data_IF_837327053393
#
_entry.id   IF_837327053393
#
_cell.length_a   1.000
_cell.length_b   1.000
_cell.length_c   1.000
_cell.angle_alpha   90.00
_cell.angle_beta   90.00
_cell.angle_gamma   90.00
#
_symmetry.space_group_name_H-M   'P 1'
#
loop_
_entity.id
_entity.type
_entity.pdbx_description
1 polymer ?
#
# COMPACT_ATOMS: atom_id res chain seq x y z
N UNK A 1 -16.24 -5.66 -9.10
CA UNK A 1 -15.97 -4.88 -9.00
C UNK A 1 -16.43 -4.59 -7.20
N UNK A 2 -14.98 -4.31 -6.81
CA UNK A 2 -15.02 -3.68 -5.72
C UNK A 2 -14.80 -2.29 -5.24
N UNK A 3 -15.61 -1.62 -5.19
CA UNK A 3 -15.61 -0.08 -4.86
C UNK A 3 -15.04 0.00 -3.32
N UNK A 4 -14.04 0.81 -3.30
CA UNK A 4 -13.80 1.19 -1.99
C UNK A 4 -15.16 2.36 -1.33
N UNK A 5 -15.93 1.72 -0.31
CA UNK A 5 -17.01 2.29 -0.02
C UNK A 5 -16.74 3.92 0.73
N UNK A 6 -15.64 4.28 0.72
CA UNK A 6 -15.36 5.71 1.94
C UNK A 6 -16.23 6.35 0.61
N UNK A 7 -17.31 6.65 0.83
CA UNK A 7 -18.21 7.15 -0.01
C UNK A 7 -18.42 8.53 0.42
N UNK A 8 -17.75 9.27 0.54
CA UNK A 8 -17.96 11.26 0.82
C UNK A 8 -16.54 11.83 -0.09
N UNK A 9 -16.61 13.28 -0.89
CA UNK A 9 -16.06 13.93 -1.48
C UNK A 9 -16.00 15.06 -0.51
N UNK A 10 -15.65 14.55 0.95
CA UNK A 10 -15.65 15.02 2.56
C UNK A 10 -14.63 14.50 3.27
N UNK A 11 -13.58 13.70 2.71
CA UNK A 11 -12.47 13.44 3.84
C UNK A 11 -11.49 13.95 2.76
N UNK A 12 -10.78 14.91 3.24
CA UNK A 12 -9.40 16.02 2.95
C UNK A 12 -8.24 15.62 3.72
N UNK A 13 -7.27 16.29 3.19
CA UNK A 13 -5.93 16.09 3.74
C UNK A 13 -6.04 17.26 5.12
N UNK A 14 -5.69 17.16 5.64
CA UNK A 14 -5.48 18.26 6.79
C UNK A 14 -3.99 18.71 7.79
N UNK A 15 -3.96 19.99 8.22
CA UNK A 15 -2.68 20.00 8.87
C UNK A 15 -3.14 20.85 10.28
N UNK A 16 -2.65 20.43 11.55
CA UNK A 16 -2.89 20.26 13.01
C UNK A 16 -2.07 21.42 13.45
N UNK A 17 -2.59 22.69 13.64
CA UNK A 17 -1.75 23.61 14.21
C UNK A 17 -1.38 24.03 14.87
N UNK A 18 -2.21 23.57 16.26
CA UNK A 18 -2.33 23.88 17.59
C UNK A 18 -2.82 22.11 18.34
N UNK A 19 -2.48 21.32 19.70
CA UNK A 19 -2.90 20.21 19.77
C UNK A 19 -2.87 20.70 21.10
N UNK A 20 -4.06 20.72 21.88
CA UNK A 20 -3.92 20.77 23.81
C UNK A 20 -4.36 19.52 24.59
N UNK A 21 -4.01 19.17 25.37
CA UNK A 21 -4.30 18.20 25.85
C UNK A 21 -5.67 18.59 26.67
N UNK A 22 -7.14 18.06 27.01
CA UNK A 22 -8.23 18.14 27.79
C UNK A 22 -7.81 17.50 29.06
N UNK A 23 -7.57 18.50 30.46
CA UNK A 23 -7.25 18.05 31.47
C UNK A 23 -8.41 17.25 32.06
N UNK A 24 -7.48 15.80 32.54
CA UNK A 24 -8.63 14.65 33.07
C UNK A 24 -9.21 13.72 32.16
N UNK A 25 -8.37 14.18 30.77
CA UNK A 25 -8.82 12.86 29.95
C UNK A 25 -7.79 12.53 29.35
N UNK A 26 -7.87 11.37 28.05
CA UNK A 26 -6.94 11.66 26.99
C UNK A 26 -7.49 12.66 26.13
N UNK A 27 -8.05 12.89 26.01
CA UNK A 27 -8.37 13.60 24.68
C UNK A 27 -7.40 14.88 24.10
N UNK A 28 -7.41 15.18 23.19
CA UNK A 28 -6.69 16.63 22.86
C UNK A 28 -7.55 17.24 22.24
N UNK A 29 -7.69 18.47 22.59
CA UNK A 29 -8.74 19.63 21.39
C UNK A 29 -7.46 20.21 20.29
N UNK A 30 -7.89 20.14 18.96
CA UNK A 30 -6.95 20.28 17.84
C UNK A 30 -7.41 21.63 16.97
N UNK A 31 -6.90 22.48 16.83
CA UNK A 31 -7.29 23.17 15.68
C UNK A 31 -6.55 22.62 14.17
N UNK A 32 -7.60 22.44 13.63
CA UNK A 32 -7.04 21.67 11.88
C UNK A 32 -7.37 22.70 10.96
N UNK A 33 -6.39 22.80 9.87
CA UNK A 33 -6.63 23.82 8.89
C UNK A 33 -6.86 22.90 7.95
N UNK A 34 -7.72 23.02 7.21
CA UNK A 34 -8.53 21.72 5.93
C UNK A 34 -8.44 22.74 4.81
N UNK A 35 -7.62 24.09 5.22
CA UNK A 35 -7.39 24.49 3.16
C UNK A 35 -8.48 25.50 2.89
N UNK A 36 -9.24 25.32 1.91
CA UNK A 36 -9.72 25.92 1.37
C UNK A 36 -11.41 25.54 2.17
N UNK A 37 -11.60 24.87 2.91
CA UNK A 37 -12.69 24.17 3.52
C UNK A 37 -12.45 25.21 5.63
N UNK A 38 -11.26 26.13 5.23
CA UNK A 38 -11.44 26.61 6.50
C UNK A 38 -10.83 25.86 7.36
N UNK A 39 -10.37 26.30 8.89
CA UNK A 39 -10.32 25.47 9.93
C UNK A 39 -11.07 25.32 11.15
N UNK A 40 -11.01 23.77 11.82
CA UNK A 40 -12.33 23.43 11.99
C UNK A 40 -11.48 22.78 13.52
N UNK A 41 -12.52 22.96 14.97
CA UNK A 41 -12.12 22.64 15.95
C UNK A 41 -12.24 20.90 16.14
N UNK A 42 -11.33 20.59 16.46
CA UNK A 42 -11.77 18.33 16.44
C UNK A 42 -10.87 17.77 17.90
N UNK A 43 -12.09 17.06 18.66
CA UNK A 43 -11.61 16.62 19.88
C UNK A 43 -10.95 15.14 19.26
N UNK A 44 -10.01 14.65 19.63
CA UNK A 44 -9.08 13.97 19.04
C UNK A 44 -8.90 12.90 20.56
N UNK A 45 -9.19 11.90 20.30
CA UNK A 45 -8.40 10.74 21.30
C UNK A 45 -6.84 10.13 21.00
N UNK A 46 -6.36 10.33 19.54
CA UNK A 46 -5.20 9.16 19.47
C UNK A 46 -4.67 9.94 19.80
N UNK A 47 -3.40 9.23 20.77
CA UNK A 47 -2.11 9.27 21.16
C UNK A 47 -0.84 10.05 20.19
N UNK A 48 -1.21 9.60 18.83
CA UNK A 48 -0.19 10.33 17.75
C UNK A 48 -0.62 11.26 17.03
N UNK A 49 -1.45 12.61 17.44
CA UNK A 49 -1.60 13.49 17.41
C UNK A 49 -1.11 14.74 17.80
N UNK A 50 -0.68 15.73 16.97
CA UNK A 50 0.32 16.42 17.24
C UNK A 50 0.57 17.39 16.20
N UNK A 51 1.01 18.50 16.55
CA UNK A 51 0.98 19.68 16.12
C UNK A 51 1.91 19.72 14.88
N UNK A 52 1.60 20.52 13.88
CA UNK A 52 2.26 20.01 12.86
C UNK A 52 2.26 18.52 11.86
N UNK A 53 1.42 17.85 12.18
CA UNK A 53 1.02 16.80 11.97
C UNK A 53 -0.06 16.37 10.80
N UNK A 54 -0.09 15.55 9.64
CA UNK A 54 -0.97 15.75 8.34
C UNK A 54 -1.93 14.24 8.91
N UNK A 55 -3.19 14.34 8.83
CA UNK A 55 -3.85 13.40 8.77
C UNK A 55 -5.33 13.44 7.86
N UNK A 56 -6.07 12.47 7.53
CA UNK A 56 -7.10 12.40 7.01
C UNK A 56 -8.05 13.26 8.00
N UNK A 57 -9.23 13.89 7.45
CA UNK A 57 -10.04 14.45 8.14
C UNK A 57 -11.55 14.26 7.67
N UNK A 58 -12.39 13.44 8.14
CA UNK A 58 -13.42 13.82 7.86
C UNK A 58 -14.35 15.06 8.29
N UNK A 59 -15.20 15.73 7.73
CA UNK A 59 -16.22 16.76 7.56
C UNK A 59 -17.34 16.24 8.50
N UNK A 60 -18.32 17.09 8.99
CA UNK A 60 -19.53 16.79 8.89
C UNK A 60 -20.00 16.36 7.85
N UNK A 61 -21.23 14.95 7.91
CA UNK A 61 -21.78 14.73 6.77
C UNK A 61 -20.96 13.58 6.18
N UNK A 62 -19.45 13.76 5.90
CA UNK A 62 -18.47 12.63 5.34
C UNK A 62 -19.12 11.54 6.05
N UNK A 63 -18.93 10.58 5.65
CA UNK A 63 -19.34 8.63 5.22
C UNK A 63 -18.04 7.87 5.91
N UNK A 64 -17.36 7.55 7.25
CA UNK A 64 -16.07 6.25 6.96
C UNK A 64 -16.85 5.28 8.14
N UNK A 65 -15.91 4.10 8.31
CA UNK A 65 -16.75 2.87 8.49
C UNK A 65 -16.34 3.31 9.74
N UNK A 66 -17.28 2.57 10.37
CA UNK A 66 -17.79 2.28 12.31
C UNK A 66 -16.54 1.30 12.21
N UNK A 67 -15.88 1.57 13.60
CA UNK A 67 -15.04 0.20 14.18
C UNK A 67 -15.56 0.07 15.41
N UNK A 68 -15.47 -1.68 16.06
CA UNK A 68 -15.64 -2.01 17.32
C UNK A 68 -14.45 -1.35 18.13
N UNK A 69 -14.81 -1.78 19.63
CA UNK A 69 -14.22 -0.67 20.60
C UNK A 69 -12.28 -1.61 20.19
N UNK A 70 -12.12 -3.11 19.74
CA UNK A 70 -10.07 -2.77 19.16
C UNK A 70 -10.16 -2.29 18.08
N UNK A 71 -11.19 -1.22 17.16
CA UNK A 71 -10.50 -0.10 16.75
C UNK A 71 -9.94 -1.02 14.74
N UNK A 72 -10.60 -2.05 15.12
CA UNK A 72 -9.92 -3.47 13.92
C UNK A 72 -10.96 -3.63 13.26
N UNK A 73 -11.94 -4.53 13.88
CA UNK A 73 -13.09 -4.70 13.63
C UNK A 73 -14.40 -3.48 12.80
N UNK A 74 -14.45 -3.85 11.54
CA UNK A 74 -15.58 -2.93 10.99
C UNK A 74 -16.83 -3.45 11.43
N UNK A 75 -17.77 -2.72 12.00
CA UNK A 75 -19.00 -2.91 12.78
C UNK A 75 -20.19 -2.38 11.57
N UNK A 76 -19.82 -1.77 10.50
CA UNK A 76 -20.45 -1.00 9.39
C UNK A 76 -20.13 0.58 9.45
N UNK A 77 -20.94 1.50 8.62
CA UNK A 77 -20.34 3.10 8.45
C UNK A 77 -21.15 4.07 8.89
N UNK A 78 -20.72 5.22 9.65
CA UNK A 78 -21.06 5.94 10.04
C UNK A 78 -20.85 7.29 9.31
N UNK A 79 -22.06 8.54 9.60
CA UNK A 79 -21.86 9.61 9.06
C UNK A 79 -21.56 10.78 10.55
N UNK A 80 -20.10 11.07 9.89
CA UNK A 80 -19.91 12.57 10.92
C UNK A 80 -20.78 13.39 11.22
N UNK A 81 -20.85 13.55 12.32
CA UNK A 81 -21.99 14.53 12.96
C UNK A 81 -21.11 15.30 13.83
N UNK A 82 -21.38 16.79 13.61
CA UNK A 82 -21.25 18.20 14.90
C UNK A 82 -21.08 17.14 16.17
N UNK A 83 -20.03 17.00 17.12
CA UNK A 83 -19.98 16.21 18.11
C UNK A 83 -19.70 17.33 19.74
N UNK A 84 -20.29 17.10 20.86
CA UNK A 84 -19.64 17.55 22.02
C UNK A 84 -19.15 16.59 22.45
N UNK A 85 -18.06 16.36 23.26
CA UNK A 85 -16.82 15.79 24.06
C UNK A 85 -16.41 16.71 24.70
N UNK A 86 -16.51 15.98 26.44
CA UNK A 86 -16.24 17.00 27.53
C UNK A 86 -16.65 18.07 27.71
N UNK A 87 -17.63 18.42 27.21
CA UNK A 87 -18.02 20.20 27.16
C UNK A 87 -17.19 20.56 25.54
N UNK A 88 -16.34 20.55 24.70
CA UNK A 88 -15.64 20.95 24.13
C UNK A 88 -16.43 20.16 22.42
N UNK A 89 -16.96 21.43 21.99
CA UNK A 89 -17.59 21.24 20.44
C UNK A 89 -16.33 20.74 19.25
N UNK A 90 -16.63 19.70 18.69
CA UNK A 90 -15.91 19.01 17.58
C UNK A 90 -16.60 18.99 15.92
N UNK A 91 -16.14 19.51 15.09
CA UNK A 91 -16.46 19.77 13.81
C UNK A 91 -16.18 18.71 12.77
N UNK A 92 -15.72 17.60 13.17
CA UNK A 92 -15.14 16.62 11.96
C UNK A 92 -14.50 15.61 12.71
N UNK A 93 -13.99 14.36 12.12
CA UNK A 93 -13.43 13.78 13.09
C UNK A 93 -11.65 13.37 12.10
N UNK A 94 -10.87 13.04 12.90
CA UNK A 94 -9.52 12.62 12.39
C UNK A 94 -9.55 11.58 12.12
N UNK A 95 -9.12 10.65 10.83
CA UNK A 95 -9.20 9.21 10.53
C UNK A 95 -8.60 8.61 11.33
N UNK A 96 -8.26 7.20 11.28
CA UNK A 96 -7.38 5.78 11.18
C UNK A 96 -7.75 5.43 9.31
N UNK A 97 -6.58 4.62 9.61
CA UNK A 97 -6.45 4.06 8.67
C UNK A 97 -7.49 2.98 8.07
N UNK A 98 -7.88 2.42 9.26
CA UNK A 98 -9.47 1.44 9.57
C UNK A 98 -10.80 2.34 9.30
N UNK A 99 -10.72 3.44 9.40
CA UNK A 99 -11.73 4.26 9.26
C UNK A 99 -12.53 4.62 7.98
N UNK A 100 -11.02 4.66 7.40
CA UNK A 100 -11.11 4.72 5.53
C UNK A 100 -11.29 3.82 5.17
N UNK A 101 -11.50 2.23 5.54
CA UNK A 101 -11.78 1.03 5.07
C UNK A 101 -10.02 0.51 4.60
N UNK A 102 -9.07 1.08 4.96
CA UNK A 102 -7.82 0.51 4.71
C UNK A 102 -7.40 -0.44 5.58
N UNK A 103 -7.10 -1.80 4.64
CA UNK A 103 -6.24 -2.89 6.01
C UNK A 103 -4.59 -2.43 6.17
N UNK A 104 -4.08 -2.82 7.46
CA UNK A 104 -3.12 -3.05 8.21
C UNK A 104 -2.39 -3.89 7.32
N UNK A 105 -2.68 -5.18 6.82
CA UNK A 105 -1.67 -6.22 6.34
C UNK A 105 -1.35 -5.54 4.90
N UNK A 106 -2.15 -4.63 4.01
CA UNK A 106 -2.05 -4.17 2.15
C UNK A 106 -1.35 -2.19 2.60
N UNK A 107 -1.57 -1.43 4.20
CA UNK A 107 -0.89 -0.63 4.53
C UNK A 107 -0.64 -0.25 5.88
N UNK A 108 0.41 -0.61 5.88
CA UNK A 108 1.44 -0.27 6.93
C UNK A 108 1.52 0.95 7.33
N UNK A 109 1.11 0.52 8.53
CA UNK A 109 1.14 2.45 9.53
C UNK A 109 -0.32 3.03 8.87
N UNK A 110 -1.20 2.32 8.79
CA UNK A 110 -2.71 2.27 8.30
C UNK A 110 -3.64 2.40 9.79
N UNK A 111 -2.60 1.78 10.73
CA UNK A 111 -3.02 1.24 12.39
C UNK A 111 -3.94 1.46 12.76
N UNK A 112 -4.53 0.32 13.78
CA UNK A 112 -5.90 0.35 14.78
C UNK A 112 -4.89 1.88 16.06
N UNK A 113 -4.30 1.57 16.10
CA UNK A 113 -3.89 2.69 17.19
C UNK A 113 -3.41 4.27 17.24
N UNK A 114 -4.40 4.83 16.42
CA UNK A 114 -3.90 5.93 15.67
C UNK A 114 -4.09 6.58 14.89
N UNK A 115 -4.01 7.78 14.19
CA UNK A 115 -4.82 8.21 13.53
C UNK A 115 -3.39 7.91 12.31
N UNK A 116 -4.19 7.96 10.55
CA UNK A 116 -3.49 7.69 9.55
C UNK A 116 -2.60 8.61 9.41
N UNK A 117 -0.99 8.56 9.38
CA UNK A 117 -0.04 9.64 8.87
C UNK A 117 -0.01 9.58 7.58
N UNK A 118 -0.11 11.18 7.34
CA UNK A 118 -0.27 11.24 5.86
C UNK A 118 1.17 11.61 5.62
N UNK A 119 2.09 11.73 4.24
CA UNK A 119 3.32 12.00 4.03
C UNK A 119 3.30 13.89 4.47
N UNK A 120 4.34 14.68 4.44
CA UNK A 120 4.71 15.65 4.37
C UNK A 120 4.47 16.74 3.46
N UNK A 121 4.64 16.60 2.07
CA UNK A 121 4.09 17.12 0.84
C UNK A 121 2.61 16.85 0.68
N UNK A 122 1.52 16.24 1.49
CA UNK A 122 0.46 16.23 1.29
C UNK A 122 -0.18 17.81 1.41
N UNK A 123 -0.41 18.04 -0.07
CA UNK A 123 -1.27 19.26 -0.08
C UNK A 123 -2.91 19.45 0.90
N UNK A 124 -2.66 19.88 1.46
CA UNK A 124 -3.93 20.61 2.69
C UNK A 124 -4.97 20.48 2.01
N UNK A 125 -5.99 20.12 2.37
CA UNK A 125 -7.90 21.28 1.78
C UNK A 125 -7.96 19.61 0.37
N UNK A 126 -7.09 18.78 -0.16
CA UNK A 126 -7.03 18.33 -1.47
C UNK A 126 -7.67 17.02 -0.45
N UNK A 127 -8.40 15.80 -1.60
CA UNK A 127 -9.66 14.82 -1.50
C UNK A 127 -7.88 14.01 -1.14
N UNK A 128 -8.30 12.84 -0.09
CA UNK A 128 -7.12 12.20 0.49
C UNK A 128 -7.07 10.50 -0.46
N UNK A 129 -8.33 10.61 -0.95
CA UNK A 129 -8.37 9.33 -2.13
C UNK A 129 -7.11 9.09 -2.77
N UNK A 130 -7.00 10.08 -3.97
CA UNK A 130 -5.80 9.84 -4.93
C UNK A 130 -4.48 9.74 -4.09
N UNK A 131 -4.23 10.21 -2.99
CA UNK A 131 -3.26 10.23 -2.21
C UNK A 131 -2.71 8.88 -1.70
N UNK A 132 -3.67 8.17 -0.95
CA UNK A 132 -4.22 6.63 -1.01
C UNK A 132 -4.45 5.43 -1.64
N UNK A 133 -4.38 5.65 -3.02
CA UNK A 133 -4.68 5.20 -4.00
C UNK A 133 -6.18 4.61 -4.00
N UNK A 134 -7.35 5.57 -3.77
CA UNK A 134 -8.56 4.87 -3.34
C UNK A 134 -9.45 5.21 -4.61
N UNK A 135 -9.01 5.69 -5.35
CA UNK A 135 -9.71 6.41 -6.85
C UNK A 135 -9.27 5.63 -7.96
N UNK A 136 -8.87 4.56 -7.52
CA UNK A 136 -8.72 3.08 -8.97
C UNK A 136 -9.84 1.98 -9.06
N UNK A 137 -9.80 1.44 -10.05
CA UNK A 137 -10.53 0.64 -10.39
C UNK A 137 -10.01 -0.47 -10.28
N UNK A 138 -10.51 -1.66 -9.36
CA UNK A 138 -9.91 -3.25 -8.93
C UNK A 138 -10.91 -4.08 -9.73
N UNK A 139 -10.30 -4.62 -10.87
CA UNK A 139 -10.94 -6.15 -11.38
C UNK A 139 -10.51 -7.16 -10.98
N UNK A 140 -11.67 -7.92 -11.01
CA UNK A 140 -11.49 -9.54 -9.82
C UNK A 140 -12.00 -10.25 -10.71
N UNK A 141 -11.21 -10.93 -12.22
CA UNK A 141 -10.86 -11.55 -13.33
C UNK A 141 -10.96 -13.12 -13.14
N UNK A 142 -11.72 -13.73 -12.58
CA UNK A 142 -11.26 -15.44 -13.32
C UNK A 142 -11.10 -16.12 -14.47
N UNK A 143 -9.79 -16.61 -14.20
CA UNK A 143 -9.13 -16.70 -15.31
C UNK A 143 -9.15 -18.59 -15.11
N UNK A 144 -9.24 -18.49 -16.36
CA UNK A 144 -9.38 -20.34 -16.49
C UNK A 144 -7.71 -20.91 -16.93
N UNK A 145 -8.12 -22.78 -16.50
CA UNK A 145 -6.55 -23.29 -16.11
C UNK A 145 -5.72 -23.12 -17.99
N UNK A 146 -6.61 -23.24 -18.47
CA UNK A 146 -5.98 -23.06 -20.07
C UNK A 146 -4.99 -21.52 -20.67
N UNK A 147 -5.14 -20.47 -19.50
CA UNK A 147 -4.91 -19.33 -19.82
C UNK A 147 -3.65 -18.81 -18.71
N UNK A 148 -3.01 -19.40 -18.31
CA UNK A 148 -1.99 -19.09 -17.36
C UNK A 148 -0.97 -17.96 -17.72
N UNK A 149 -1.01 -17.28 -18.66
CA UNK A 149 -0.33 -15.71 -19.51
C UNK A 149 -1.49 -14.59 -18.98
N UNK A 150 -2.69 -14.88 -18.61
CA UNK A 150 -3.70 -14.20 -18.28
C UNK A 150 -3.19 -13.80 -16.56
N UNK A 151 -2.68 -14.47 -15.82
CA UNK A 151 -2.50 -14.37 -14.43
C UNK A 151 -1.31 -13.35 -14.06
N UNK A 152 -1.21 -12.61 -15.51
CA UNK A 152 -0.41 -10.87 -15.06
C UNK A 152 -0.90 -10.11 -15.79
N UNK A 153 -0.53 -8.81 -15.49
CA UNK A 153 -1.49 -7.59 -15.67
C UNK A 153 -1.05 -7.33 -17.34
N UNK A 154 0.04 -7.72 -17.51
CA UNK A 154 0.55 -7.67 -19.25
C UNK A 154 -0.40 -9.02 -20.09
N UNK A 155 -0.07 -9.49 -19.21
CA UNK A 155 -1.07 -11.11 -19.98
C UNK A 155 -2.36 -10.25 -20.21
N UNK A 156 -3.30 -9.75 -19.39
CA UNK A 156 -5.05 -9.40 -19.22
C UNK A 156 -4.45 -8.33 -20.78
N UNK A 157 -3.38 -6.97 -20.64
CA UNK A 157 -3.58 -5.87 -21.38
C UNK A 157 -3.29 -6.25 -23.03
N UNK A 158 -2.54 -7.56 -23.12
CA UNK A 158 -2.27 -8.30 -24.24
C UNK A 158 -4.07 -8.51 -25.10
N UNK A 159 -4.71 -9.51 -24.49
CA UNK A 159 -5.78 -9.66 -24.37
C UNK A 159 -6.84 -8.43 -24.78
N UNK A 160 -6.75 -7.68 -23.88
CA UNK A 160 -7.83 -6.42 -23.97
C UNK A 160 -7.41 -5.89 -25.07
N UNK A 161 -6.11 -5.95 -25.37
CA UNK A 161 -5.53 -4.92 -27.07
C UNK A 161 -5.96 -5.47 -27.99
N UNK A 162 -6.19 -7.14 -28.18
CA UNK A 162 -6.31 -7.92 -29.32
C UNK A 162 -7.79 -7.88 -29.57
N UNK A 163 -8.61 -7.92 -28.21
CA UNK A 163 -10.12 -7.77 -28.33
C UNK A 163 -10.45 -5.99 -29.00
N UNK A 164 -9.51 -5.41 -28.52
CA UNK A 164 -9.97 -3.53 -29.03
C UNK A 164 -9.54 -3.41 -30.54
N UNK A 165 -8.72 -3.97 -31.02
CA UNK A 165 -8.05 -3.76 -32.06
C UNK A 165 -6.78 -2.78 -31.93
N UNK A 166 -6.43 -2.74 -30.48
CA UNK A 166 -5.37 -2.01 -30.00
C UNK A 166 -3.84 -2.08 -30.02
N UNK A 167 -3.06 -1.43 -30.35
CA UNK A 167 -1.19 -1.91 -29.63
C UNK A 167 -1.36 -2.24 -28.26
N UNK A 168 0.01 -3.21 -28.24
CA UNK A 168 -0.13 -2.92 -26.36
C UNK A 168 1.23 -2.94 -25.94
N UNK A 169 1.18 -2.16 -25.44
CA UNK A 169 2.79 -1.50 -24.89
C UNK A 169 3.43 -2.36 -24.19
N UNK A 170 4.95 -2.68 -23.89
CA UNK A 170 5.70 -3.33 -23.95
C UNK A 170 6.06 -2.71 -22.55
N UNK A 171 6.05 -3.08 -21.09
CA UNK A 171 6.94 -2.42 -19.90
C UNK A 171 8.29 -1.89 -20.44
N UNK A 172 8.72 -0.68 -19.55
CA UNK A 172 9.43 0.08 -20.23
C UNK A 172 10.89 -0.35 -19.79
N UNK A 173 11.60 -0.95 -20.34
CA UNK A 173 13.28 -1.73 -19.43
C UNK A 173 13.95 -0.24 -19.73
N UNK A 174 14.58 0.14 -19.03
CA UNK A 174 15.54 1.46 -18.13
C UNK A 174 16.06 0.80 -17.43
N UNK A 175 17.26 0.57 -17.99
CA UNK A 175 18.60 0.24 -16.84
C UNK A 175 20.03 0.09 -17.70
N UNK A 176 20.69 0.14 -17.13
CA UNK A 176 22.01 0.10 -17.16
C UNK A 176 22.76 -0.76 -16.57
N UNK A 177 23.28 -1.76 -16.84
CA UNK A 177 24.03 -2.60 -16.52
C UNK A 177 25.92 -1.79 -15.96
N UNK A 178 26.42 -2.55 -15.22
CA UNK A 178 27.49 -1.71 -14.52
C UNK A 178 28.58 -3.39 -14.95
N UNK A 179 30.13 -2.77 -14.88
CA UNK A 179 31.33 -3.89 -15.27
C UNK A 179 31.69 -4.56 -14.03
N UNK A 180 30.73 -4.41 -12.65
CA UNK A 180 30.65 -5.45 -11.35
C UNK A 180 30.59 -6.47 -11.59
N UNK A 181 31.13 -7.27 -11.15
CA UNK A 181 31.18 -8.63 -11.37
C UNK A 181 31.36 -9.63 -9.96
N UNK A 182 30.52 -11.10 -9.98
CA UNK A 182 30.20 -11.34 -8.51
C UNK A 182 30.67 -13.09 -9.09
N UNK A 183 31.51 -13.31 -8.76
CA UNK A 183 32.11 -14.45 -8.70
C UNK A 183 31.00 -15.76 -8.01
N UNK A 184 30.59 -15.98 -9.14
CA UNK A 184 29.06 -16.65 -8.66
C UNK A 184 28.58 -17.67 -9.74
N UNK A 185 28.54 -19.35 -9.60
CA UNK A 185 27.76 -19.84 -10.55
C UNK A 185 26.20 -20.68 -9.97
N UNK A 186 25.64 -21.08 -11.28
CA UNK A 186 24.66 -21.55 -11.60
C UNK A 186 24.91 -22.79 -12.13
N UNK A 187 24.35 -24.08 -11.43
CA UNK A 187 24.52 -25.32 -12.09
C UNK A 187 23.06 -26.08 -12.13
N UNK A 188 22.78 -26.25 -13.33
CA UNK A 188 21.39 -26.93 -13.70
C UNK A 188 21.74 -28.05 -13.78
N UNK A 189 21.34 -29.55 -12.93
CA UNK A 189 21.30 -30.66 -13.07
C UNK A 189 20.06 -31.58 -14.19
N UNK A 190 19.15 -30.55 -12.86
CA UNK A 190 17.57 -31.26 -13.26
C UNK A 190 17.16 -30.21 -15.02
N UNK A 191 17.68 -30.64 -15.48
CA UNK A 191 17.74 -29.97 -17.11
C UNK A 191 16.20 -30.11 -17.70
N UNK A 192 15.87 -31.19 -17.71
CA UNK A 192 14.34 -31.78 -18.30
C UNK A 192 13.07 -31.03 -17.10
N UNK A 193 13.60 -30.44 -16.00
CA UNK A 193 12.76 -29.63 -15.29
C UNK A 193 12.72 -28.22 -15.39
N UNK A 194 13.85 -27.81 -15.55
CA UNK A 194 14.56 -26.97 -15.34
C UNK A 194 15.20 -26.59 -16.56
N UNK A 195 14.57 -26.11 -18.12
CA UNK A 195 15.85 -25.95 -19.04
C UNK A 195 16.53 -24.74 -19.04
N UNK A 196 16.37 -23.84 -17.70
CA UNK A 196 16.76 -22.38 -17.85
C UNK A 196 16.29 -21.55 -17.05
N UNK A 197 17.66 -20.93 -16.13
CA UNK A 197 17.78 -20.61 -15.12
C UNK A 197 18.67 -19.11 -15.28
N UNK A 198 18.08 -18.19 -15.06
CA UNK A 198 18.48 -16.97 -15.13
C UNK A 198 18.96 -16.49 -13.83
N UNK A 199 20.20 -15.93 -13.39
CA UNK A 199 20.76 -15.21 -12.17
C UNK A 199 21.13 -13.74 -12.82
N UNK A 200 21.06 -12.82 -11.93
CA UNK A 200 21.62 -11.85 -12.29
C UNK A 200 22.38 -11.35 -10.68
N UNK A 201 23.18 -10.50 -10.41
CA UNK A 201 24.04 -9.70 -9.67
C UNK A 201 23.59 -8.47 -9.73
N UNK A 202 23.09 -8.20 -8.07
CA UNK A 202 23.17 -6.82 -7.78
C UNK A 202 23.66 -6.16 -6.51
N UNK A 203 24.17 -5.05 -6.53
CA UNK A 203 25.29 -4.64 -5.62
C UNK A 203 24.82 -3.73 -5.37
N UNK A 204 25.51 -2.92 -3.66
CA UNK A 204 24.79 -1.28 -2.73
C UNK A 204 23.22 -1.57 -2.81
N UNK A 205 22.74 -2.89 -2.39
CA UNK A 205 21.50 -3.07 -2.24
C UNK A 205 20.95 -2.72 -0.50
N UNK A 206 20.03 -1.41 -0.63
CA UNK A 206 19.67 -1.05 0.57
C UNK A 206 18.37 -1.71 1.05
N UNK A 207 18.26 -2.97 2.07
CA UNK A 207 16.79 -2.93 2.39
C UNK A 207 16.08 -1.97 3.13
N UNK A 208 15.32 -1.48 2.80
CA UNK A 208 14.21 -0.30 2.92
C UNK A 208 12.72 -0.58 2.67
N UNK A 209 11.47 0.10 2.84
CA UNK A 209 10.78 0.22 2.20
C UNK A 209 10.62 0.42 1.24
N UNK A 210 9.73 -0.09 0.34
CA UNK A 210 9.13 0.16 -0.80
C UNK A 210 8.63 1.83 -1.61
N UNK A 211 8.76 2.14 -2.17
CA UNK A 211 8.12 3.20 -3.02
C UNK A 211 6.92 3.02 -2.50
N UNK A 212 6.01 4.63 -2.29
CA UNK A 212 4.64 4.52 -1.81
C UNK A 212 3.69 3.97 -3.45
N UNK A 213 4.06 4.42 -4.88
CA UNK A 213 3.52 3.72 -5.95
C UNK A 213 3.86 2.14 -5.79
N UNK A 214 4.78 1.75 -5.56
CA UNK A 214 4.74 0.11 -6.01
C UNK A 214 3.77 -0.23 -4.76
N UNK A 215 3.99 -0.31 -3.40
CA UNK A 215 2.97 -0.79 -2.33
C UNK A 215 1.81 -0.63 -2.57
N UNK A 216 1.41 0.88 -3.14
CA UNK A 216 -0.07 0.84 -3.89
C UNK A 216 -0.60 0.32 -4.47
N UNK A 217 0.37 -0.37 -5.91
CA UNK A 217 -0.13 -1.30 -6.94
C UNK A 217 -0.02 -2.48 -6.41
N UNK A 218 0.72 -2.89 -5.28
CA UNK A 218 0.92 -4.20 -4.70
C UNK A 218 -0.44 -4.59 -4.06
N UNK A 219 -0.83 -3.49 -3.01
CA UNK A 219 -1.90 -3.38 -2.41
C UNK A 219 -3.31 -3.48 -2.94
N UNK A 220 -3.11 -2.86 -4.21
CA UNK A 220 -4.61 -2.85 -5.21
C UNK A 220 -5.05 -4.71 -6.11
N UNK A 221 -3.96 -5.33 -5.61
CA UNK A 221 -3.91 -6.79 -6.14
C UNK A 221 -3.70 -8.25 -4.89
N UNK A 222 -3.88 -7.01 -3.78
CA UNK A 222 -4.27 -8.10 -2.37
C UNK A 222 -2.68 -8.28 -1.96
N UNK A 223 -1.30 -7.68 -2.19
CA UNK A 223 -0.19 -7.85 -2.14
C UNK A 223 0.32 -7.04 -0.74
N UNK A 224 0.38 -6.86 0.76
CA UNK A 224 0.88 -6.29 1.25
C UNK A 224 2.42 -5.91 0.88
N UNK A 225 3.16 -4.85 1.62
CA UNK A 225 4.37 -4.42 1.12
C UNK A 225 5.35 -4.97 2.65
N UNK A 226 6.29 -5.76 2.12
CA UNK A 226 7.28 -5.99 3.20
C UNK A 226 8.54 -5.57 3.22
N UNK A 227 9.43 -5.42 1.99
CA UNK A 227 10.50 -4.52 1.58
C UNK A 227 10.73 -4.19 0.08
N UNK A 228 11.68 -3.47 -0.09
CA UNK A 228 11.63 -2.71 -1.56
C UNK A 228 12.19 -4.42 -2.55
N UNK A 229 13.07 -5.46 -2.11
CA UNK A 229 13.45 -6.28 -2.75
C UNK A 229 12.29 -7.31 -2.64
N UNK A 230 11.62 -7.55 -1.75
CA UNK A 230 10.40 -8.30 -1.92
C UNK A 230 9.07 -8.19 -2.54
N UNK A 231 9.19 -7.13 -2.45
CA UNK A 231 8.30 -6.13 -3.31
C UNK A 231 8.39 -5.79 -4.98
N UNK A 232 9.70 -5.78 -5.30
CA UNK A 232 10.32 -5.65 -6.58
C UNK A 232 10.00 -7.43 -7.56
N UNK A 233 10.00 -8.36 -6.37
CA UNK A 233 9.99 -9.46 -6.87
C UNK A 233 8.09 -9.97 -7.01
N UNK A 234 7.38 -9.31 -6.10
CA UNK A 234 6.03 -9.65 -6.16
C UNK A 234 5.60 -8.06 -7.31
N UNK A 235 6.11 -7.82 -7.52
CA UNK A 235 5.60 -6.36 -8.66
C UNK A 235 6.33 -7.22 -10.04
N UNK A 236 7.05 -7.47 -9.90
CA UNK A 236 7.87 -8.08 -11.77
C UNK A 236 6.17 -9.53 -11.61
N UNK A 237 6.39 -10.45 -10.55
CA UNK A 237 5.48 -11.54 -10.77
C UNK A 237 4.28 -11.00 -11.38
N UNK A 238 3.38 -10.10 -10.53
CA UNK A 238 2.14 -9.45 -11.07
C UNK A 238 2.36 -8.87 -12.12
N UNK A 239 3.46 -8.11 -12.41
CA UNK A 239 2.99 -7.00 -13.82
C UNK A 239 3.27 -8.24 -14.94
N UNK A 240 4.48 -9.27 -15.29
CA UNK A 240 4.83 -10.06 -16.69
C UNK A 240 4.37 -11.29 -15.81
N UNK A 241 4.01 -12.18 -14.70
CA UNK A 241 4.14 -13.39 -14.57
C UNK A 241 5.32 -14.04 -14.60
N UNK A 242 6.54 -13.29 -13.86
CA UNK A 242 7.78 -13.65 -13.94
C UNK A 242 7.88 -14.03 -12.38
N UNK A 243 8.31 -15.51 -11.97
CA UNK A 243 8.70 -15.49 -10.49
C UNK A 243 9.70 -15.34 -10.63
N UNK A 244 10.26 -15.08 -9.26
CA UNK A 244 11.20 -14.72 -9.08
C UNK A 244 11.43 -14.62 -7.67
N UNK A 245 13.35 -14.98 -7.66
CA UNK A 245 14.07 -15.04 -5.90
C UNK A 245 15.37 -14.10 -6.18
N UNK A 246 15.32 -13.66 -4.87
CA UNK A 246 16.61 -13.19 -4.39
C UNK A 246 17.16 -13.54 -3.66
N UNK A 247 18.44 -13.86 -3.25
CA UNK A 247 19.58 -14.09 -2.82
C UNK A 247 20.26 -13.50 -2.30
N UNK A 248 20.53 -13.68 -0.70
CA UNK A 248 22.09 -12.87 0.20
C UNK A 248 23.08 -13.82 -0.25
N UNK A 249 23.46 -13.22 -1.15
CA UNK A 249 25.26 -13.67 -1.89
C UNK A 249 26.11 -14.08 -0.73
N UNK A 250 25.83 -13.37 0.95
CA UNK A 250 26.89 -13.22 1.81
C UNK A 250 26.27 -15.37 2.44
N UNK A 251 25.14 -15.42 2.07
CA UNK A 251 24.66 -16.79 2.61
C UNK A 251 24.61 -18.11 1.33
N UNK A 252 25.18 -17.36 0.28
CA UNK A 252 25.45 -18.49 -0.74
C UNK A 252 26.30 -19.43 -0.43
N UNK A 253 26.71 -20.89 0.06
CA UNK A 253 27.49 -21.69 0.07
C UNK A 253 28.41 -22.41 -1.36
N UNK A 254 29.80 -21.87 -0.98
CA UNK A 254 30.28 -22.49 -2.05
C UNK A 254 30.13 -21.21 -3.22
N UNK A 255 29.55 -19.82 -2.95
CA UNK A 255 29.01 -18.85 -4.28
C UNK A 255 28.51 -20.00 -5.77
N UNK A 256 27.40 -20.55 -5.01
CA UNK A 256 26.90 -21.67 -6.19
C UNK A 256 25.02 -21.73 -5.87
N UNK A 257 24.38 -21.83 -6.79
CA UNK A 257 22.65 -21.76 -7.23
C UNK A 257 22.99 -23.29 -7.87
N UNK A 258 22.42 -24.25 -7.18
CA UNK A 258 22.48 -25.70 -7.85
C UNK A 258 20.94 -25.85 -8.17
N UNK A 259 20.49 -25.91 -9.52
CA UNK A 259 19.29 -26.82 -9.92
C UNK A 259 18.87 -27.95 -9.79
N UNK A 260 18.33 -28.35 -8.59
CA UNK A 260 18.81 -30.26 -8.73
C UNK A 260 17.60 -30.76 -8.15
N UNK A 261 17.35 -32.26 -8.32
CA UNK A 261 16.20 -32.65 -7.65
C UNK A 261 16.45 -33.17 -6.09
N UNK A 262 15.58 -32.87 -5.89
CA UNK A 262 15.28 -33.40 -4.24
C UNK A 262 16.38 -35.02 -3.97
N UNK A 263 17.06 -34.99 -3.13
CA UNK A 263 17.59 -36.56 -2.61
C UNK A 263 16.11 -36.86 -1.52
N UNK A 264 16.69 -38.41 -1.78
CA UNK A 264 15.66 -39.29 -0.93
C UNK A 264 15.66 -39.07 0.78
N UNK A 265 14.63 -38.64 1.38
CA UNK A 265 14.80 -38.21 2.99
C UNK A 265 15.10 -36.67 3.08
N UNK A 266 15.29 -35.84 1.70
CA UNK A 266 15.74 -34.36 2.28
C UNK A 266 13.80 -33.66 2.79
#
# INVERSE_FOLDING_TARGET
ILRCLVGSEMCIRDSVESCEPIPETHLSLCQVNAGEHGTFQICCGADNVHAGGKFPLALVGATVYATAKDHVTIEGVMTIKKGKLRGYESFGMLCSGTELGLNEDLYPGAGYNGLLVLPEDARVGADVKPILGMDDWIFDIAITANRPDCQSIYGIAREVAAVLGKECKEPALDFTETDVKKDFHVTVSAKDLCPRYIAHYVHDVEIKESPAWMRRRLASVGIGGISNIVDITNYVLKEIGQPMHAFDCSYLEGNEICVRRAHEGE
#
